data_IF_738349953782
#
_entry.id   IF_738349953782
#
_cell.length_a   1.000
_cell.length_b   1.000
_cell.length_c   1.000
_cell.angle_alpha   90.00
_cell.angle_beta   90.00
_cell.angle_gamma   90.00
#
_symmetry.space_group_name_H-M   'P 1'
#
loop_
_entity.id
_entity.type
_entity.pdbx_description
1 polymer ?
#
# COMPACT_ATOMS: atom_id res chain seq x y z
N UNK A 1 -23.47 4.49 -1.56
CA UNK A 1 -22.04 3.99 -2.93
C UNK A 1 -22.42 2.85 -2.16
N UNK A 2 -22.70 1.22 -3.24
CA UNK A 2 -22.74 0.21 -3.26
C UNK A 2 -21.17 -0.67 -3.12
N UNK A 3 -20.68 -0.83 -2.42
CA UNK A 3 -19.04 -1.75 -2.38
C UNK A 3 -18.93 -2.32 -3.54
N UNK A 4 -19.95 -2.84 -4.06
CA UNK A 4 -19.95 -3.64 -5.21
C UNK A 4 -19.50 -2.67 -6.82
N UNK A 5 -19.49 -1.18 -6.39
CA UNK A 5 -19.39 -0.46 -7.66
C UNK A 5 -17.83 -0.10 -7.67
N UNK A 6 -17.00 -0.20 -6.87
CA UNK A 6 -15.54 0.18 -6.41
C UNK A 6 -14.89 -1.08 -6.81
N UNK A 7 -14.35 -1.22 -7.71
CA UNK A 7 -13.69 -2.30 -8.53
C UNK A 7 -11.72 -1.94 -8.58
N UNK A 8 -11.40 -0.89 -8.69
CA UNK A 8 -10.00 -0.29 -8.88
C UNK A 8 -9.11 0.49 -8.00
N UNK A 9 -9.65 0.28 -6.51
CA UNK A 9 -9.20 0.87 -6.03
C UNK A 9 -7.73 -0.56 -5.08
N UNK A 10 -6.18 0.05 -5.41
CA UNK A 10 -5.30 -0.62 -5.09
C UNK A 10 -4.48 -0.40 -4.10
N UNK A 11 -4.68 -1.10 -2.44
CA UNK A 11 -4.22 -0.74 -1.56
C UNK A 11 -2.87 -1.06 -1.23
N UNK A 12 -2.01 -0.41 -0.94
CA UNK A 12 0.02 -0.43 -1.28
C UNK A 12 0.55 0.06 0.08
N UNK A 13 1.67 -0.78 0.28
CA UNK A 13 2.05 -0.60 1.15
C UNK A 13 3.84 -1.04 1.36
N UNK A 14 4.87 -0.05 1.11
CA UNK A 14 6.35 -0.13 1.00
C UNK A 14 7.31 -0.30 2.10
N UNK A 15 8.10 -1.08 1.95
CA UNK A 15 9.03 -1.05 2.48
C UNK A 15 10.54 -0.95 1.95
N UNK A 16 10.94 -0.15 2.21
CA UNK A 16 12.74 0.48 1.45
C UNK A 16 13.62 0.57 2.55
N UNK A 17 14.74 0.93 2.31
CA UNK A 17 16.04 0.85 2.69
C UNK A 17 16.44 2.32 2.81
N UNK A 18 15.62 3.42 2.50
CA UNK A 18 15.98 4.83 2.25
C UNK A 18 14.69 5.78 2.57
N UNK A 19 14.54 6.78 2.29
CA UNK A 19 13.83 7.62 2.68
C UNK A 19 13.22 8.44 1.23
N UNK A 20 13.88 7.91 0.29
CA UNK A 20 12.98 8.55 -1.25
C UNK A 20 14.27 8.00 -2.27
N UNK A 21 13.87 7.40 -3.53
CA UNK A 21 14.33 7.25 -4.46
C UNK A 21 15.87 7.86 -5.15
N UNK A 22 16.28 8.51 -4.67
CA UNK A 22 17.95 9.11 -4.32
C UNK A 22 18.57 8.46 -3.72
N UNK A 23 18.04 8.21 -2.62
CA UNK A 23 18.25 7.65 -1.31
C UNK A 23 18.70 6.77 -0.93
N UNK A 24 17.87 5.65 -1.35
CA UNK A 24 17.93 4.40 -1.60
C UNK A 24 17.06 3.57 -2.42
N UNK A 25 16.85 2.33 -1.51
CA UNK A 25 15.97 1.34 -2.67
C UNK A 25 14.59 1.10 -2.34
N UNK A 26 13.61 0.59 -2.91
CA UNK A 26 11.96 -0.45 -2.49
C UNK A 26 13.01 -2.06 -2.40
N UNK A 27 12.57 -1.97 -1.09
CA UNK A 27 13.49 -3.67 -0.81
C UNK A 27 12.02 -4.25 -1.21
N UNK A 28 10.90 -4.20 -0.53
CA UNK A 28 9.46 -5.02 -0.93
C UNK A 28 8.63 -4.16 -0.97
N UNK A 29 7.08 -4.69 -1.36
CA UNK A 29 6.03 -4.17 -0.99
C UNK A 29 4.87 -4.90 -1.03
N UNK A 30 3.52 -4.87 -0.67
CA UNK A 30 2.61 -5.62 -0.53
C UNK A 30 1.04 -4.29 -1.10
N UNK A 31 0.19 -4.98 -2.44
CA UNK A 31 -0.42 -4.69 -2.98
C UNK A 31 -1.96 -5.92 -2.38
N UNK A 32 -2.62 -4.95 -2.49
CA UNK A 32 -4.45 -5.53 -1.91
C UNK A 32 -5.38 -5.04 -2.79
N UNK A 33 -6.17 -5.57 -3.60
CA UNK A 33 -6.66 -5.43 -4.35
C UNK A 33 -8.41 -5.06 -3.50
N UNK A 34 -9.33 -3.73 -3.90
CA UNK A 34 -10.87 -3.95 -3.37
C UNK A 34 -11.51 -4.23 -4.58
N UNK A 35 -12.98 -4.81 -3.71
CA UNK A 35 -12.96 -5.37 -2.57
C UNK A 35 -12.54 -6.75 -2.52
N UNK A 36 -12.29 -7.79 -3.82
CA UNK A 36 -11.63 -9.14 -3.65
C UNK A 36 -10.85 -9.63 -2.54
N UNK A 37 -9.75 -8.28 -2.26
CA UNK A 37 -8.92 -8.97 -1.00
C UNK A 37 -7.86 -9.73 -1.40
N UNK A 38 -7.82 -9.85 -2.81
CA UNK A 38 -6.71 -10.53 -3.87
C UNK A 38 -5.25 -9.86 -3.51
N UNK A 39 -4.27 -10.45 -3.18
CA UNK A 39 -3.21 -9.86 -2.64
C UNK A 39 -1.86 -10.48 -4.18
N UNK A 40 -0.83 -9.53 -3.52
CA UNK A 40 0.31 -9.43 -4.46
C UNK A 40 1.38 -9.07 -3.59
N UNK A 41 2.70 -9.72 -3.63
CA UNK A 41 3.79 -9.49 -2.37
C UNK A 41 4.95 -9.33 -3.67
N UNK A 42 5.34 -8.29 -3.90
CA UNK A 42 6.50 -7.92 -4.73
C UNK A 42 7.85 -7.85 -3.76
N UNK A 43 8.68 -8.42 -4.15
CA UNK A 43 9.79 -9.02 -2.98
C UNK A 43 11.39 -8.52 -3.83
N UNK A 44 11.98 -6.92 -3.79
CA UNK A 44 13.20 -6.84 -4.52
C UNK A 44 14.40 -7.38 -3.90
N UNK A 45 14.39 -7.06 -2.68
CA UNK A 45 15.49 -7.43 -1.72
C UNK A 45 14.46 -8.29 -0.73
N UNK A 46 14.94 -9.15 -0.32
CA UNK A 46 14.42 -10.45 0.57
C UNK A 46 15.08 -9.88 1.84
N UNK A 47 14.28 -9.52 2.98
CA UNK A 47 14.73 -9.94 4.00
C UNK A 47 14.00 -9.75 5.12
N UNK A 48 14.16 -10.11 6.41
CA UNK A 48 13.16 -10.66 8.02
C UNK A 48 13.51 -9.46 8.73
N UNK A 49 12.50 -8.53 9.98
CA UNK A 49 12.98 -8.34 10.70
C UNK A 49 13.83 -8.92 11.76
N UNK A 50 14.86 -7.86 12.48
CA UNK A 50 15.68 -8.94 13.52
C UNK A 50 14.25 -8.84 14.90
N UNK A 51 15.02 -10.00 15.18
CA UNK A 51 13.98 -10.54 16.91
C UNK A 51 14.42 -9.32 17.85
N UNK A 52 15.68 -8.90 17.92
CA UNK A 52 15.82 -8.27 19.33
C UNK A 52 15.49 -6.60 18.86
N UNK A 53 15.10 -6.10 17.22
CA UNK A 53 14.71 -4.78 17.33
C UNK A 53 13.89 -5.16 15.86
N UNK A 54 12.49 -4.89 16.10
CA UNK A 54 11.50 -4.82 14.92
C UNK A 54 12.17 -4.14 13.85
N UNK A 55 12.33 -3.18 14.63
CA UNK A 55 12.88 -1.31 13.32
C UNK A 55 13.91 -1.65 12.69
N UNK A 56 15.12 -2.74 12.97
CA UNK A 56 15.94 -3.52 11.86
C UNK A 56 15.38 -4.53 11.28
N UNK A 57 15.81 -4.28 9.95
CA UNK A 57 15.56 -5.17 8.58
C UNK A 57 17.11 -5.68 8.23
N UNK A 58 16.96 -6.70 8.62
CA UNK A 58 18.03 -7.67 7.75
C UNK A 58 17.89 -8.55 6.40
N UNK A 59 18.68 -8.18 5.75
CA UNK A 59 18.39 -8.73 4.48
C UNK A 59 19.43 -10.10 4.45
N UNK A 60 18.65 -11.10 3.83
CA UNK A 60 19.18 -12.41 3.22
C UNK A 60 19.87 -12.24 2.19
N UNK A 61 20.47 -11.49 1.75
CA UNK A 61 21.69 -11.10 0.38
C UNK A 61 20.93 -11.85 -0.93
N UNK A 62 19.50 -12.50 -0.84
CA UNK A 62 18.81 -12.53 -2.18
C UNK A 62 18.42 -11.54 -2.80
N UNK A 63 18.35 -11.21 -4.50
CA UNK A 63 18.16 -10.14 -4.90
C UNK A 63 17.27 -10.55 -6.55
N UNK A 64 16.06 -9.97 -6.23
CA UNK A 64 15.15 -10.21 -7.63
C UNK A 64 15.38 -9.22 -8.45
N UNK A 65 14.79 -9.77 -9.79
CA UNK A 65 14.88 -8.63 -10.59
C UNK A 65 13.44 -7.58 -10.65
N UNK A 66 13.67 -6.17 -10.45
CA UNK A 66 12.78 -5.10 -10.27
C UNK A 66 11.78 -5.25 -11.68
N UNK A 67 12.36 -5.61 -12.33
CA UNK A 67 11.92 -5.17 -13.61
C UNK A 67 10.77 -6.37 -14.23
N UNK A 68 11.00 -7.59 -13.71
CA UNK A 68 10.58 -9.28 -13.71
C UNK A 68 9.46 -8.64 -12.92
N UNK A 69 9.48 -8.21 -11.81
CA UNK A 69 8.59 -7.87 -10.53
C UNK A 69 7.45 -6.98 -10.57
N UNK A 70 8.01 -6.20 -11.48
CA UNK A 70 7.19 -5.17 -11.69
C UNK A 70 6.44 -5.23 -13.11
N UNK A 71 6.78 -6.22 -14.12
CA UNK A 71 5.84 -6.69 -15.42
C UNK A 71 4.74 -7.56 -14.32
N UNK A 72 5.50 -8.49 -13.93
CA UNK A 72 4.03 -8.80 -12.72
C UNK A 72 3.15 -8.28 -11.83
N UNK A 73 3.64 -7.40 -11.45
CA UNK A 73 2.75 -6.20 -10.84
C UNK A 73 1.74 -5.61 -11.73
N UNK A 74 2.52 -5.57 -12.69
CA UNK A 74 1.42 -4.62 -14.14
C UNK A 74 0.51 -5.63 -14.50
N UNK A 75 0.95 -6.80 -15.08
CA UNK A 75 -0.62 -7.94 -15.09
C UNK A 75 -1.12 -8.23 -14.01
N UNK A 76 -0.79 -8.23 -12.96
CA UNK A 76 -1.76 -8.46 -11.69
C UNK A 76 -2.85 -7.02 -11.64
N UNK A 77 -2.20 -6.09 -11.70
CA UNK A 77 -3.01 -4.54 -11.93
C UNK A 77 -4.46 -4.66 -13.18
N UNK A 78 -4.02 -5.55 -14.33
CA UNK A 78 -4.43 -5.50 -15.31
C UNK A 78 -5.79 -6.44 -15.18
N UNK A 79 -5.63 -7.57 -14.42
CA UNK A 79 -6.30 -8.76 -14.01
C UNK A 79 -7.16 -8.42 -13.32
N UNK A 80 -6.58 -7.34 -11.83
CA UNK A 80 -7.50 -6.32 -10.97
C UNK A 80 -8.66 -5.75 -11.63
N UNK A 81 -8.33 -4.89 -12.05
CA UNK A 81 -8.81 -3.20 -12.29
C UNK A 81 -9.27 -3.63 -14.08
N UNK A 82 -9.48 -4.06 -15.11
CA UNK A 82 -9.54 -4.59 -16.17
C UNK A 82 -9.01 -3.01 -17.00
N UNK A 83 -10.18 -2.53 -17.49
CA UNK A 83 -9.84 -1.39 -18.54
C UNK A 83 -9.90 -0.50 -17.44
N UNK A 84 -10.12 0.00 -16.23
CA UNK A 84 -10.00 1.14 -15.54
C UNK A 84 -8.40 0.87 -14.53
N UNK A 85 -8.54 2.50 -14.32
CA UNK A 85 -7.12 2.56 -14.39
C UNK A 85 -7.07 2.35 -12.68
N UNK A 86 -5.82 1.78 -12.48
CA UNK A 86 -5.82 1.76 -10.64
C UNK A 86 -5.77 3.07 -10.15
N UNK A 87 -6.22 2.77 -8.93
CA UNK A 87 -6.05 3.99 -7.57
C UNK A 87 -5.43 3.17 -6.41
N UNK A 88 -4.38 4.01 -6.65
CA UNK A 88 -3.63 4.02 -5.36
C UNK A 88 -4.14 4.76 -4.03
N UNK A 89 -3.84 3.81 -3.07
CA UNK A 89 -4.78 3.89 -1.63
C UNK A 89 -3.27 3.43 -0.97
N UNK A 90 -3.28 4.25 0.38
CA UNK A 90 -1.93 4.18 1.09
C UNK A 90 -2.90 4.80 2.69
N UNK A 91 -2.02 4.48 3.82
CA UNK A 91 -1.68 4.98 5.02
C UNK A 91 -0.86 6.18 4.93
N UNK A 92 -0.05 5.54 4.28
CA UNK A 92 1.37 7.46 3.89
C UNK A 92 1.68 7.74 2.48
N UNK A 93 0.64 7.64 0.75
CA UNK A 93 0.87 7.72 -0.08
C UNK A 93 2.31 8.77 -0.45
N UNK A 94 2.77 9.66 0.57
CA UNK A 94 3.68 10.23 0.05
C UNK A 94 5.15 9.37 0.04
N UNK A 95 5.06 8.79 1.03
CA UNK A 95 6.33 7.57 0.94
C UNK A 95 6.03 6.36 -0.08
N UNK A 96 4.93 5.25 -0.12
CA UNK A 96 4.86 4.32 -1.03
C UNK A 96 4.53 4.68 -2.40
N UNK A 97 3.86 5.95 -2.74
CA UNK A 97 3.59 5.89 -3.88
C UNK A 97 5.05 6.41 -4.59
N UNK A 98 6.29 7.59 -4.03
CA UNK A 98 6.77 7.46 -4.49
C UNK A 98 8.33 6.66 -5.07
N UNK A 99 8.29 5.39 -4.09
CA UNK A 99 9.13 4.47 -4.21
C UNK A 99 8.23 3.63 -5.79
N UNK A 100 6.91 3.54 -5.52
CA UNK A 100 6.42 2.87 -6.77
C UNK A 100 6.47 3.15 -8.18
N UNK A 101 5.93 4.54 -7.95
CA UNK A 101 6.18 5.27 -9.08
C UNK A 101 7.62 5.41 -10.29
N UNK A 102 8.77 5.64 -9.04
CA UNK A 102 9.84 5.38 -9.28
C UNK A 102 10.95 4.16 -9.85
N UNK A 103 10.04 3.12 -9.49
CA UNK A 103 10.84 1.61 -9.79
C UNK A 103 9.61 1.17 -11.22
N UNK A 104 8.12 1.73 -11.62
CA UNK A 104 7.33 1.96 -12.75
C UNK A 104 8.28 2.31 -13.81
N UNK A 105 9.03 3.93 -13.57
CA UNK A 105 9.33 4.21 -14.48
C UNK A 105 10.62 3.97 -14.73
N UNK A 106 11.55 3.57 -14.23
CA UNK A 106 12.59 3.23 -13.59
C UNK A 106 12.53 1.98 -14.77
N UNK A 107 11.93 1.13 -14.63
CA UNK A 107 11.50 -0.57 -15.55
C UNK A 107 11.05 -0.45 -16.60
N UNK A 108 9.83 0.06 -16.35
CA UNK A 108 8.63 -0.17 -17.68
C UNK A 108 8.87 1.06 -18.68
N UNK A 109 8.88 2.38 -17.75
CA UNK A 109 8.97 3.35 -18.94
C UNK A 109 7.43 4.15 -18.65
N UNK A 110 6.83 3.58 -17.55
CA UNK A 110 5.72 4.10 -17.22
C UNK A 110 4.74 3.68 -15.84
N UNK A 111 3.85 4.58 -15.29
CA UNK A 111 3.18 3.87 -14.20
C UNK A 111 1.85 4.37 -14.22
N UNK A 112 0.90 3.00 -14.29
CA UNK A 112 -0.43 2.54 -14.62
C UNK A 112 -1.11 3.59 -13.37
N UNK A 113 -0.61 3.94 -12.11
CA UNK A 113 -1.10 4.69 -11.21
C UNK A 113 -1.56 5.72 -11.67
N UNK A 114 -0.87 6.72 -12.52
CA UNK A 114 -0.65 8.47 -12.40
C UNK A 114 -0.01 9.08 -11.59
N UNK A 115 -0.58 10.36 -11.35
CA UNK A 115 0.18 10.93 -10.45
C UNK A 115 -0.30 11.47 -8.80
N UNK A 116 -1.53 10.29 -9.20
CA UNK A 116 -2.17 10.89 -7.62
C UNK A 116 -2.72 9.33 -6.55
N UNK A 117 -2.41 9.82 -5.39
CA UNK A 117 -2.94 8.39 -4.65
C UNK A 117 -3.93 9.03 -3.56
N UNK A 118 -4.48 8.00 -2.75
CA UNK A 118 -5.59 8.37 -1.69
C UNK A 118 -5.07 8.43 -0.03
N UNK A 119 -5.01 8.88 0.31
CA UNK A 119 -4.96 8.79 1.88
C UNK A 119 -6.08 8.04 2.62
N UNK A 120 -6.14 7.41 3.30
CA UNK A 120 -7.18 6.39 4.26
C UNK A 120 -7.71 7.97 5.30
N UNK A 121 -5.87 8.67 5.93
CA UNK A 121 -6.51 8.76 7.02
C UNK A 121 -7.63 10.58 6.88
N UNK A 122 -6.89 11.03 5.30
CA UNK A 122 -7.66 12.39 4.80
C UNK A 122 -9.21 11.83 4.31
N UNK A 123 -9.83 10.73 4.36
CA UNK A 123 -10.95 10.51 4.02
C UNK A 123 -11.59 10.39 5.64
N UNK A 124 -11.10 9.42 6.23
CA UNK A 124 -11.44 9.24 7.68
C UNK A 124 -11.68 11.03 8.47
N UNK A 125 -10.87 11.68 8.54
CA UNK A 125 -10.89 13.33 8.86
C UNK A 125 -11.96 13.75 8.26
N UNK A 126 -12.09 13.74 7.02
CA UNK A 126 -13.35 14.64 6.61
C UNK A 126 -14.77 13.75 6.76
N UNK A 127 -14.94 12.79 7.25
CA UNK A 127 -16.07 11.57 7.89
C UNK A 127 -16.45 12.24 9.24
N UNK A 128 -14.91 12.99 10.01
CA UNK A 128 -15.50 12.83 11.44
C UNK A 128 -15.19 14.72 11.77
N UNK A 129 -15.13 15.20 10.65
CA UNK A 129 -15.44 16.76 10.70
C UNK A 129 -13.80 17.50 11.03
N UNK A 130 -12.65 16.71 11.76
CA UNK A 130 -11.20 17.07 12.19
C UNK A 130 -10.60 16.60 11.45
N UNK A 131 -10.17 17.84 10.91
CA UNK A 131 -9.14 17.67 9.72
C UNK A 131 -8.13 17.46 10.65
N UNK A 132 -7.16 17.70 11.63
CA UNK A 132 -5.98 17.14 12.44
C UNK A 132 -6.14 15.74 12.56
N UNK A 133 -7.14 15.46 13.40
CA UNK A 133 -7.42 13.47 13.36
C UNK A 133 -7.06 12.50 11.84
N UNK A 134 -5.75 12.70 11.77
CA UNK A 134 -5.80 12.21 10.18
C UNK A 134 -5.54 10.10 10.80
N UNK A 135 -5.26 10.02 12.02
CA UNK A 135 -4.61 8.93 12.49
C UNK A 135 -5.29 7.73 13.21
N UNK A 136 -6.55 8.42 14.19
CA UNK A 136 -7.16 7.67 15.00
C UNK A 136 -7.71 6.57 14.13
N UNK A 137 -8.51 6.41 13.32
CA UNK A 137 -8.61 5.01 12.40
C UNK A 137 -7.72 3.91 12.43
N UNK A 138 -6.77 4.05 12.83
CA UNK A 138 -5.73 2.80 12.34
C UNK A 138 -6.42 1.67 13.83
N UNK A 139 -6.81 2.12 14.77
CA UNK A 139 -7.40 0.76 15.09
C UNK A 139 -8.40 0.07 14.89
N UNK A 140 -9.40 0.89 13.86
CA UNK A 140 -10.08 -0.09 12.64
C UNK A 140 -9.14 -1.34 12.30
N UNK A 141 -8.12 -1.30 11.76
CA UNK A 141 -7.23 -2.50 11.30
C UNK A 141 -7.75 -3.62 11.83
N UNK A 142 -8.14 -4.62 11.64
CA UNK A 142 -7.68 -5.94 11.84
C UNK A 142 -6.78 -7.32 11.76
N UNK A 143 -6.23 -7.14 11.11
CA UNK A 143 -5.03 -7.29 10.52
C UNK A 143 -3.86 -6.32 11.07
N UNK A 144 -2.62 -7.14 12.02
CA UNK A 144 -2.21 -6.28 12.76
C UNK A 144 -0.91 -5.24 11.81
N UNK A 145 -0.60 -4.44 12.07
CA UNK A 145 0.36 -3.78 11.44
C UNK A 145 1.65 -4.37 11.97
N UNK A 146 2.70 -5.62 11.25
CA UNK A 146 3.49 -6.51 11.12
C UNK A 146 4.69 -5.89 10.64
N UNK A 147 4.72 -5.15 9.87
CA UNK A 147 5.53 -5.08 8.59
C UNK A 147 5.82 -5.97 7.70
N UNK A 148 5.35 -7.00 7.35
CA UNK A 148 5.07 -7.65 6.24
C UNK A 148 3.73 -6.17 5.03
N UNK A 149 4.33 -6.07 4.41
CA UNK A 149 3.52 -4.78 3.61
C UNK A 149 2.45 -5.31 3.19
N UNK A 150 2.29 -6.78 2.50
CA UNK A 150 0.79 -7.82 2.32
C UNK A 150 0.06 -7.21 3.11
N UNK A 151 0.22 -7.63 4.70
CA UNK A 151 -0.16 -7.46 6.00
C UNK A 151 -1.07 -6.27 6.40
N UNK A 152 -0.17 -5.21 6.45
CA UNK A 152 -0.36 -3.75 6.37
C UNK A 152 -1.20 -2.91 5.05
N UNK A 153 -0.64 -3.14 4.21
CA UNK A 153 -1.87 -2.95 3.32
C UNK A 153 -3.41 -3.78 3.69
N UNK A 154 -3.45 -5.08 3.71
CA UNK A 154 -4.66 -5.61 4.10
C UNK A 154 -5.43 -4.78 5.73
N UNK A 155 -4.48 -4.36 6.05
CA UNK A 155 -5.24 -3.75 7.67
C UNK A 155 -6.27 -2.49 7.55
N UNK A 156 -5.34 -2.01 6.33
CA UNK A 156 -5.59 -0.80 5.31
C UNK A 156 -6.59 -0.66 4.88
N UNK A 157 -6.81 -1.80 4.02
CA UNK A 157 -7.76 -1.86 3.85
C UNK A 157 -9.53 -2.67 4.18
N UNK A 158 -9.21 -3.58 5.56
CA UNK A 158 -10.66 -3.80 6.36
C UNK A 158 -10.99 -2.61 6.79
N UNK A 159 -9.78 -1.85 7.18
CA UNK A 159 -10.03 -0.34 8.35
C UNK A 159 -11.31 0.47 7.54
N UNK A 160 -11.05 0.73 6.19
CA UNK A 160 -11.69 1.51 5.28
C UNK A 160 -12.60 0.66 4.85
N UNK A 161 -12.91 -0.43 4.65
CA UNK A 161 -14.25 -1.09 4.53
C UNK A 161 -15.32 -1.08 5.32
N UNK A 162 -14.73 -0.79 6.78
CA UNK A 162 -15.20 -0.99 8.22
C UNK A 162 -15.58 0.73 8.23
N UNK A 163 -15.10 1.80 7.83
CA UNK A 163 -15.46 3.44 7.32
C UNK A 163 -16.35 3.17 6.54
N UNK A 164 -16.25 2.67 5.41
CA UNK A 164 -17.41 2.97 4.35
C UNK A 164 -18.59 2.14 4.52
N UNK A 165 -18.62 1.21 6.03
CA UNK A 165 -20.02 0.60 6.62
C UNK A 165 -20.35 1.48 8.01
N UNK A 166 -19.70 2.93 8.09
CA UNK A 166 -20.04 3.79 8.67
C UNK A 166 -19.43 4.18 10.18
N UNK A 167 -18.72 3.00 10.26
CA UNK A 167 -17.69 3.12 11.76
C UNK A 167 -16.59 4.55 12.05
N UNK A 168 -17.01 4.96 12.47
CA UNK A 168 -16.27 6.32 13.12
C UNK A 168 -15.94 6.99 13.61
N UNK A 169 -15.36 6.09 15.26
CA UNK A 169 -15.48 6.26 16.49
C UNK A 169 -14.07 7.62 16.91
N UNK A 170 -14.29 8.59 17.36
CA UNK A 170 -13.52 9.22 17.45
C UNK A 170 -12.54 8.92 18.76
N UNK A 171 -11.12 8.45 18.64
CA UNK A 171 -10.32 8.42 19.95
C UNK A 171 -11.12 9.26 21.19
N UNK A 172 -11.52 9.07 22.27
CA UNK A 172 -11.91 9.45 23.47
C UNK A 172 -10.76 10.20 24.25
#
# INVERSE_FOLDING_TARGET
>A
MNSAEIKNLIFVDCEANGKCPSMGKLTEFGAVAYPSRVTFHGIIIEGHRSADNPTTRIYTGKVFSEKEVFEKFEKWLLEMCGKERPKFVSDNPAFDWQWINDSFWRTLGRNPFGYSARRIGDFYAGLIGDFMDSSSWKHLRITKHDHNPVHDAMGNLEAFDRLLKGERPKRK
#
